data_IF_801366822221
#
_entry.id   IF_801366822221
#
_cell.length_a   1.000
_cell.length_b   1.000
_cell.length_c   1.000
_cell.angle_alpha   90.00
_cell.angle_beta   90.00
_cell.angle_gamma   90.00
#
_symmetry.space_group_name_H-M   'P 1'
#
loop_
_entity.id
_entity.type
_entity.pdbx_description
1 polymer ?
#
# COMPACT_ATOMS: atom_id res chain seq x y z
N UNK A 1 16.61 -4.08 18.77
CA UNK A 1 16.57 -3.26 17.83
C UNK A 1 14.91 -3.16 17.20
N UNK A 2 14.49 -1.94 16.84
CA UNK A 2 13.24 -1.78 16.70
C UNK A 2 12.63 -1.12 15.72
N UNK A 3 11.38 -1.77 14.85
CA UNK A 3 11.39 -0.94 13.19
C UNK A 3 10.01 -1.14 13.20
N UNK A 4 9.71 0.32 12.61
CA UNK A 4 7.58 0.67 12.47
C UNK A 4 7.92 0.47 11.30
N UNK A 5 6.71 -0.63 11.00
CA UNK A 5 5.98 -0.64 9.20
C UNK A 5 4.87 -0.37 8.95
N UNK A 6 4.49 0.45 8.40
CA UNK A 6 3.00 0.95 7.92
C UNK A 6 2.61 1.00 6.52
N UNK A 7 1.53 -0.02 6.46
CA UNK A 7 1.29 -0.33 4.75
C UNK A 7 -0.57 0.37 5.24
N UNK A 8 -0.11 1.55 4.35
CA UNK A 8 -1.40 1.77 3.66
C UNK A 8 -2.40 1.30 2.48
N UNK A 9 -3.44 0.60 2.67
CA UNK A 9 -4.38 0.82 1.81
C UNK A 9 -5.21 1.95 1.90
N UNK A 10 -6.34 1.40 1.04
CA UNK A 10 -7.94 2.20 0.65
C UNK A 10 -8.55 2.11 1.63
N UNK A 11 -8.33 1.28 2.60
CA UNK A 11 -9.42 1.08 3.85
C UNK A 11 -8.90 0.55 5.28
N UNK A 12 -7.87 0.24 5.03
CA UNK A 12 -6.57 0.31 6.03
C UNK A 12 -5.64 0.76 6.12
N UNK A 13 -4.95 1.03 7.37
CA UNK A 13 -3.55 1.34 7.67
C UNK A 13 -3.23 0.36 8.34
N UNK A 14 -2.10 -0.52 8.43
CA UNK A 14 -1.42 -1.73 8.82
C UNK A 14 -0.28 -1.27 9.48
N UNK A 15 -0.32 -1.04 10.82
CA UNK A 15 0.99 -0.94 12.07
C UNK A 15 1.50 -1.77 12.25
N UNK A 16 2.91 -2.00 12.39
CA UNK A 16 3.54 -2.86 13.04
C UNK A 16 4.93 -2.35 13.47
N UNK A 17 5.02 -2.86 15.02
CA UNK A 17 6.12 -2.75 15.66
C UNK A 17 6.68 -3.70 15.96
N UNK A 18 8.35 -4.01 14.91
CA UNK A 18 8.83 -5.40 15.03
C UNK A 18 9.71 -4.90 16.40
N UNK A 19 10.31 -5.42 17.08
CA UNK A 19 11.62 -5.78 18.12
C UNK A 19 12.59 -7.09 18.13
N UNK A 20 13.59 -7.05 17.23
CA UNK A 20 14.72 -7.94 17.01
C UNK A 20 15.02 -9.35 18.30
N UNK A 21 14.68 -8.26 19.25
CA UNK A 21 14.63 -9.08 20.73
C UNK A 21 13.62 -10.18 20.83
N UNK A 22 12.49 -10.35 20.22
CA UNK A 22 11.38 -10.96 20.72
C UNK A 22 10.93 -11.65 19.02
N UNK A 23 10.50 -12.89 19.38
CA UNK A 23 9.83 -13.62 18.24
C UNK A 23 8.55 -12.39 17.34
N UNK A 24 8.60 -13.18 16.38
CA UNK A 24 7.89 -11.81 15.50
C UNK A 24 6.41 -11.41 15.87
N UNK A 25 6.03 -12.51 16.19
CA UNK A 25 4.12 -12.80 16.40
C UNK A 25 4.01 -11.86 18.02
N UNK A 26 5.07 -11.52 18.59
CA UNK A 26 5.19 -10.43 19.84
C UNK A 26 5.04 -9.29 19.45
N UNK A 27 5.22 -8.67 17.98
CA UNK A 27 5.22 -7.11 17.67
C UNK A 27 4.09 -6.45 18.17
N UNK A 28 4.18 -5.65 18.22
CA UNK A 28 2.45 -4.40 18.78
C UNK A 28 2.44 -4.14 17.17
N UNK A 29 1.14 -3.66 17.54
CA UNK A 29 0.19 -3.85 15.91
C UNK A 29 -1.45 -3.07 16.06
N UNK A 30 -1.51 -2.51 15.09
CA UNK A 30 -2.49 -0.94 14.69
C UNK A 30 -3.32 -1.40 13.57
N UNK A 31 -4.56 -1.74 13.48
CA UNK A 31 -5.25 -1.88 11.94
C UNK A 31 -6.27 -1.12 12.26
N UNK A 32 -6.15 0.44 11.66
CA UNK A 32 -6.61 1.47 11.55
C UNK A 32 -7.54 1.31 10.50
N UNK A 33 -8.60 2.54 10.55
CA UNK A 33 -8.97 3.42 9.31
C UNK A 33 -7.83 4.10 8.29
N UNK A 34 -7.48 3.93 7.00
CA UNK A 34 -6.49 4.43 6.33
C UNK A 34 -7.00 6.25 6.70
N UNK A 35 -5.89 7.06 6.46
CA UNK A 35 -6.34 8.33 5.97
C UNK A 35 -7.47 8.78 5.29
N UNK A 36 -7.35 8.13 4.15
CA UNK A 36 -8.29 8.59 3.02
C UNK A 36 -9.91 8.81 3.63
N UNK A 37 -10.18 7.12 4.56
CA UNK A 37 -11.01 7.17 4.81
C UNK A 37 -11.40 7.93 5.85
N UNK A 38 -10.29 8.37 7.23
CA UNK A 38 -10.22 9.30 8.04
C UNK A 38 -10.50 10.82 7.32
N UNK A 39 -9.97 11.24 6.60
CA UNK A 39 -10.54 12.47 5.93
C UNK A 39 -11.74 12.47 5.21
N UNK A 40 -12.32 11.06 4.72
CA UNK A 40 -13.60 11.14 4.16
C UNK A 40 -14.58 11.51 5.11
N UNK A 41 -14.37 10.77 6.49
CA UNK A 41 -15.25 11.06 7.71
C UNK A 41 -15.46 12.69 7.81
N UNK A 42 -14.43 13.48 7.52
CA UNK A 42 -14.01 15.09 8.18
C UNK A 42 -14.97 15.64 7.28
N UNK A 43 -14.71 15.84 5.77
CA UNK A 43 -15.38 16.51 5.25
C UNK A 43 -16.93 15.64 5.18
N UNK A 44 -17.61 14.48 5.17
CA UNK A 44 -18.74 14.53 5.95
C UNK A 44 -19.49 14.99 6.62
N UNK A 45 -18.35 15.24 7.86
CA UNK A 45 -18.98 15.87 9.08
C UNK A 45 -19.08 17.39 8.91
N UNK A 46 -18.13 18.09 7.83
CA UNK A 46 -18.04 19.30 7.51
C UNK A 46 -19.22 19.59 6.32
N UNK A 47 -19.78 18.76 5.55
CA UNK A 47 -21.12 18.70 4.89
C UNK A 47 -22.38 19.20 5.95
N UNK A 48 -22.51 18.03 6.50
CA UNK A 48 -23.46 17.33 7.17
C UNK A 48 -23.62 19.00 8.53
N UNK A 49 -22.17 19.78 9.28
CA UNK A 49 -22.66 21.31 9.26
C UNK A 49 -23.03 21.91 8.85
N UNK A 50 -23.10 22.03 7.22
CA UNK A 50 -23.42 23.19 6.34
C UNK A 50 -22.14 23.99 6.52
N UNK A 51 -20.52 23.72 6.96
CA UNK A 51 -19.26 24.19 6.93
C UNK A 51 -18.76 24.27 5.40
N UNK A 52 -18.17 24.89 4.80
CA UNK A 52 -16.92 25.23 3.61
C UNK A 52 -15.68 24.40 4.39
N UNK A 53 -14.67 23.60 3.27
CA UNK A 53 -13.88 23.16 4.23
C UNK A 53 -12.54 23.61 3.41
N UNK A 54 -11.31 23.07 3.69
CA UNK A 54 -9.92 24.04 3.51
C UNK A 54 -8.89 22.72 3.40
N UNK A 55 -8.47 22.10 2.27
CA UNK A 55 -7.33 20.89 2.47
C UNK A 55 -6.58 21.50 1.83
N UNK A 56 -5.58 21.50 3.00
CA UNK A 56 -4.46 21.44 2.93
C UNK A 56 -3.29 20.44 3.24
N UNK A 57 -1.77 20.49 3.03
CA UNK A 57 -0.84 19.63 3.66
C UNK A 57 -0.36 19.00 2.00
N UNK A 58 -0.22 17.70 2.34
CA UNK A 58 0.38 17.26 0.76
C UNK A 58 -0.23 15.60 0.20
N UNK A 59 0.27 15.54 -1.50
CA UNK A 59 -0.70 14.75 -2.13
C UNK A 59 -0.82 13.27 -1.03
N UNK A 60 -1.73 12.86 -1.12
CA UNK A 60 -2.15 11.36 -0.33
C UNK A 60 -2.50 10.42 -1.39
N UNK A 61 -3.42 9.20 -0.64
CA UNK A 61 -4.41 8.62 -1.54
C UNK A 61 -5.89 9.05 -1.51
N UNK A 62 -6.02 9.12 -2.79
CA UNK A 62 -7.61 9.43 -3.34
C UNK A 62 -8.49 8.49 -2.95
N UNK A 63 -9.40 8.46 -3.94
CA UNK A 63 -11.09 7.45 -4.09
C UNK A 63 -11.70 8.18 -2.86
N UNK A 64 -11.68 7.29 -1.65
CA UNK A 64 -13.04 7.59 -0.29
C UNK A 64 -12.71 9.19 -0.43
N UNK A 65 -11.51 9.95 -0.20
CA UNK A 65 -11.80 11.47 0.28
C UNK A 65 -11.96 12.17 -1.00
N UNK A 66 -11.74 11.71 -2.66
CA UNK A 66 -12.12 12.47 -3.40
C UNK A 66 -13.87 12.33 -4.11
N UNK A 67 -14.04 11.43 -3.37
CA UNK A 67 -15.31 11.41 -3.85
C UNK A 67 -16.62 12.12 -2.90
N UNK A 68 -15.94 11.97 -1.47
CA UNK A 68 -16.37 13.02 -0.03
C UNK A 68 -15.96 14.68 -0.71
N UNK A 69 -14.92 14.49 -1.38
CA UNK A 69 -14.89 16.62 -2.00
C UNK A 69 -15.96 16.87 -3.31
N UNK A 70 -15.97 15.75 -4.31
CA UNK A 70 -17.11 15.98 -5.15
C UNK A 70 -18.39 15.77 -4.62
N UNK A 71 -18.70 14.99 -3.35
CA UNK A 71 -20.15 15.24 -2.63
C UNK A 71 -20.36 16.91 -1.73
N UNK A 72 -19.50 17.13 -1.44
CA UNK A 72 -19.30 18.17 -0.75
C UNK A 72 -19.83 19.51 -1.64
N UNK A 73 -19.07 19.57 -2.83
CA UNK A 73 -19.12 20.71 -4.06
C UNK A 73 -20.97 20.38 -4.31
N UNK A 74 -21.36 19.16 -4.42
CA UNK A 74 -21.85 18.98 -4.95
C UNK A 74 -23.64 19.23 -4.04
N UNK A 75 -23.16 19.84 -3.11
CA UNK A 75 -24.01 19.58 -1.97
C UNK A 75 -23.98 21.57 -1.85
N UNK A 76 -23.63 22.12 -2.53
CA UNK A 76 -23.04 23.63 -3.05
C UNK A 76 -22.53 24.24 -1.59
N UNK A 77 -21.27 23.42 -1.02
CA UNK A 77 -20.19 24.40 -0.05
C UNK A 77 -18.96 24.55 -1.11
N UNK A 78 -18.22 25.74 -0.50
CA UNK A 78 -17.32 25.70 -0.82
C UNK A 78 -16.16 24.71 -0.96
N UNK A 79 -15.07 24.22 -1.27
CA UNK A 79 -13.58 23.42 -1.16
C UNK A 79 -12.92 24.36 -1.84
N UNK A 80 -11.87 24.59 -0.93
CA UNK A 80 -10.97 25.06 -1.00
C UNK A 80 -9.51 24.02 -0.67
N UNK A 81 -8.37 24.19 -1.67
CA UNK A 81 -7.45 23.54 -1.65
C UNK A 81 -5.99 24.15 -1.71
N UNK A 82 -5.08 23.68 -1.09
CA UNK A 82 -3.66 24.07 -1.50
C UNK A 82 -3.05 23.14 -2.83
N UNK A 83 -2.42 23.66 -3.46
CA UNK A 83 -2.07 22.94 -4.44
C UNK A 83 -1.89 21.00 -4.42
N UNK A 84 -0.84 21.23 -3.46
CA UNK A 84 -0.27 19.74 -3.33
C UNK A 84 -1.39 18.88 -2.42
N UNK A 85 -2.40 19.64 -1.75
CA UNK A 85 -3.37 18.94 -1.04
C UNK A 85 -4.05 18.58 -2.01
N UNK A 86 -4.92 19.26 -3.40
CA UNK A 86 -5.57 19.01 -4.51
C UNK A 86 -5.23 17.81 -5.50
N UNK A 87 -4.05 17.82 -5.81
CA UNK A 87 -3.26 16.55 -6.36
C UNK A 87 -4.08 15.18 -5.98
N UNK A 88 -4.63 15.66 -4.47
CA UNK A 88 -4.95 14.05 -4.26
C UNK A 88 -6.17 13.80 -4.92
N UNK A 89 -6.86 14.82 -5.30
CA UNK A 89 -7.86 14.67 -6.30
C UNK A 89 -8.06 14.10 -7.68
N UNK A 90 -6.87 14.74 -8.08
CA UNK A 90 -6.41 14.55 -9.72
C UNK A 90 -4.95 15.30 -9.52
N UNK A 91 -4.12 14.49 -10.67
CA UNK A 91 -3.12 15.39 -10.55
C UNK A 91 -2.94 16.48 -11.62
N UNK A 92 -4.16 16.30 -12.57
CA UNK A 92 -4.38 17.80 -13.30
C UNK A 92 -5.37 18.68 -12.24
N UNK A 93 -4.26 19.86 -11.62
CA UNK A 93 -4.95 20.98 -10.99
C UNK A 93 -6.44 22.25 -12.13
N UNK A 94 -5.74 21.98 -13.50
CA UNK A 94 -6.94 22.45 -14.37
C UNK A 94 -8.13 21.71 -14.22
N UNK A 95 -8.48 20.46 -14.18
CA UNK A 95 -9.17 19.65 -13.65
C UNK A 95 -10.39 19.76 -12.55
N UNK A 96 -8.89 19.91 -11.70
CA UNK A 96 -9.48 20.11 -10.33
C UNK A 96 -10.46 21.55 -10.03
N UNK A 97 -9.89 22.66 -10.97
CA UNK A 97 -10.70 23.90 -10.92
C UNK A 97 -11.60 23.68 -11.67
N UNK A 98 -11.91 22.97 -12.39
CA UNK A 98 -13.44 22.29 -13.27
C UNK A 98 -14.14 21.96 -12.30
N UNK A 99 -13.60 21.11 -11.65
CA UNK A 99 -14.45 20.09 -10.90
C UNK A 99 -15.32 21.38 -9.70
N UNK A 100 -14.64 22.99 -9.38
CA UNK A 100 -14.90 23.70 -8.57
C UNK A 100 -14.52 23.46 -7.44
N UNK A 101 -13.37 23.22 -7.36
CA UNK A 101 -12.59 23.76 -6.22
C UNK A 101 -11.43 24.83 -5.95
N UNK A 102 -11.47 25.63 -5.10
CA UNK A 102 -10.78 26.84 -5.28
C UNK A 102 -9.54 26.89 -4.63
N UNK A 103 -8.68 26.70 -5.95
CA UNK A 103 -7.16 26.62 -5.37
C UNK A 103 -6.80 28.02 -4.63
N UNK A 104 -5.83 28.10 -3.51
CA UNK A 104 -5.60 28.90 -2.71
C UNK A 104 -4.06 28.61 -2.25
N UNK A 105 -3.16 29.50 -1.91
CA UNK A 105 -1.76 29.51 -1.27
C UNK A 105 -1.91 28.92 0.17
N UNK A 106 -0.58 28.70 0.82
CA UNK A 106 -0.91 28.47 2.38
C UNK A 106 -0.78 29.42 3.09
N UNK A 107 -0.60 30.57 2.39
CA UNK A 107 -0.98 32.21 3.25
C UNK A 107 -2.33 32.15 3.20
N UNK A 108 -3.61 32.19 2.01
CA UNK A 108 -4.23 32.40 1.98
C UNK A 108 -5.13 31.36 2.14
N UNK A 109 -4.51 29.82 2.69
CA UNK A 109 -5.61 29.04 3.40
C UNK A 109 -5.03 29.52 4.90
N UNK A 110 -4.22 29.70 5.35
CA UNK A 110 -3.97 29.92 6.86
C UNK A 110 -5.30 31.26 7.29
N UNK A 111 -5.16 32.46 5.79
CA UNK A 111 -6.16 33.83 5.96
C UNK A 111 -7.88 33.41 6.29
N UNK A 112 -8.22 32.04 5.83
CA UNK A 112 -9.59 31.51 5.52
C UNK A 112 -10.40 32.13 7.10
N UNK A 113 -11.15 32.61 7.01
CA UNK A 113 -12.12 32.89 8.36
C UNK A 113 -12.73 31.07 9.11
N UNK A 114 -12.77 31.68 10.65
CA UNK A 114 -12.96 30.52 11.71
C UNK A 114 -13.97 29.53 11.17
N UNK A 115 -15.17 30.21 10.48
CA UNK A 115 -16.41 29.13 9.48
C UNK A 115 -15.89 27.78 8.78
N UNK A 116 -15.07 28.21 8.20
CA UNK A 116 -14.41 27.06 7.04
C UNK A 116 -13.26 25.77 8.08
N UNK A 117 -13.59 24.48 8.02
CA UNK A 117 -12.99 23.28 8.47
C UNK A 117 -11.86 23.31 7.42
N UNK A 118 -10.46 23.36 9.05
CA UNK A 118 -9.56 22.49 8.32
C UNK A 118 -9.16 21.12 8.51
N UNK A 119 -8.85 20.45 7.01
CA UNK A 119 -8.39 19.26 6.84
C UNK A 119 -7.10 19.20 6.73
N UNK A 120 -6.26 18.35 7.10
CA UNK A 120 -4.88 18.44 6.87
C UNK A 120 -4.74 17.25 6.26
N UNK A 121 -4.03 16.59 4.57
CA UNK A 121 -3.77 15.87 4.17
C UNK A 121 -2.67 14.96 4.27
N UNK A 122 -2.79 13.43 4.16
CA UNK A 122 -1.15 13.11 4.26
C UNK A 122 -1.13 11.56 4.58
N UNK A 123 -0.66 10.48 3.76
CA UNK A 123 -0.87 9.44 4.33
C UNK A 123 -0.11 9.10 5.41
N UNK A 124 1.56 9.58 6.05
CA UNK A 124 1.97 9.53 7.16
C UNK A 124 2.04 10.40 7.88
N UNK A 125 1.55 10.61 9.96
CA UNK A 125 1.53 11.25 10.32
C UNK A 125 2.22 10.32 11.59
N UNK A 126 3.34 10.61 11.43
CA UNK A 126 4.40 9.71 12.83
C UNK A 126 3.92 10.03 13.69
N UNK A 127 3.51 11.41 14.50
CA UNK A 127 3.25 11.90 15.75
C UNK A 127 2.14 11.17 16.38
N UNK A 128 1.03 11.30 15.72
CA UNK A 128 -0.50 10.64 15.51
C UNK A 128 -0.25 9.10 15.69
N UNK A 129 1.09 8.77 15.13
CA UNK A 129 0.92 7.20 15.64
C UNK A 129 1.81 6.89 17.21
N UNK A 130 3.21 7.95 17.49
CA UNK A 130 3.81 8.02 18.40
C UNK A 130 3.00 8.50 19.83
N UNK A 131 1.79 9.44 19.54
CA UNK A 131 0.54 9.48 20.33
C UNK A 131 -0.47 8.54 21.04
N UNK A 132 -0.58 7.48 20.06
CA UNK A 132 -1.03 6.40 20.17
C UNK A 132 -0.79 5.07 20.94
N UNK A 133 0.49 5.16 20.52
CA UNK A 133 1.61 4.03 20.90
C UNK A 133 1.95 4.16 22.37
N UNK A 134 1.96 5.78 22.60
CA UNK A 134 2.55 6.42 24.08
C UNK A 134 1.16 6.22 25.42
N UNK A 135 -0.32 6.05 24.58
CA UNK A 135 -1.41 5.83 25.57
C UNK A 135 -1.27 4.58 25.97
N UNK A 136 -0.53 3.93 25.71
CA UNK A 136 -0.12 2.70 26.01
C UNK A 136 0.77 2.03 26.78
N UNK A 137 2.28 3.23 26.92
CA UNK A 137 3.08 3.20 27.59
C UNK A 137 4.71 2.48 26.48
N UNK A 138 4.20 2.70 25.07
CA UNK A 138 5.08 1.88 24.52
C UNK A 138 5.76 3.41 23.62
N UNK A 139 7.24 3.24 23.86
CA UNK A 139 8.50 4.24 23.05
C UNK A 139 8.74 3.99 21.86
N UNK A 140 8.75 5.04 21.16
CA UNK A 140 8.72 4.75 19.66
C UNK A 140 10.34 5.80 19.28
N UNK A 141 10.82 6.21 20.45
CA UNK A 141 12.26 7.34 20.27
C UNK A 141 13.23 6.47 19.97
N UNK A 142 13.18 5.31 20.43
CA UNK A 142 14.39 4.15 20.00
C UNK A 142 14.41 3.66 18.60
N UNK A 143 13.45 4.07 17.59
CA UNK A 143 13.35 3.44 16.65
C UNK A 143 14.41 3.18 15.84
N UNK A 144 15.03 2.37 14.94
CA UNK A 144 16.19 2.80 14.24
C UNK A 144 16.06 2.66 12.42
N UNK A 145 14.27 2.51 11.94
CA UNK A 145 13.85 3.05 10.95
C UNK A 145 12.78 2.79 11.01
N UNK A 146 12.10 3.48 10.15
CA UNK A 146 10.49 3.67 9.45
C UNK A 146 10.46 3.18 8.54
N UNK A 147 9.52 2.22 8.08
CA UNK A 147 9.11 1.83 6.76
C UNK A 147 7.84 1.93 6.62
N UNK A 148 7.09 2.73 5.18
CA UNK A 148 5.74 3.14 4.83
C UNK A 148 5.74 2.58 3.56
N UNK A 149 4.62 2.09 3.25
CA UNK A 149 4.12 1.04 2.12
C UNK A 149 2.81 2.28 1.26
N UNK A 150 2.68 2.79 0.61
CA UNK A 150 1.83 3.45 0.01
C UNK A 150 1.51 3.22 -1.43
N UNK A 151 0.17 2.91 -2.63
CA UNK A 151 -0.06 2.57 -3.92
C UNK A 151 0.53 3.38 -4.29
N UNK A 152 1.40 4.39 -5.28
CA UNK A 152 1.83 4.94 -6.61
C UNK A 152 1.33 4.72 -7.88
N UNK A 153 0.56 5.20 -8.72
CA UNK A 153 0.54 5.45 -10.00
C UNK A 153 1.79 5.78 -10.65
N UNK A 154 3.05 6.85 -10.04
CA UNK A 154 3.23 7.27 -10.60
C UNK A 154 2.33 8.56 -11.33
N UNK A 155 3.61 10.16 -11.59
CA UNK A 155 2.53 11.11 -11.87
C UNK A 155 2.46 10.91 -13.96
N UNK A 156 2.05 10.29 -14.58
CA UNK A 156 2.14 10.55 -15.77
C UNK A 156 1.99 11.75 -16.33
N UNK A 157 2.46 12.19 -17.55
CA UNK A 157 2.19 13.15 -18.34
C UNK A 157 0.73 13.37 -18.97
N UNK A 158 0.05 14.50 -18.87
CA UNK A 158 -0.93 14.75 -19.40
C UNK A 158 -1.88 13.82 -20.14
N UNK A 159 -1.31 13.47 -21.41
CA UNK A 159 -1.84 12.56 -22.28
C UNK A 159 -1.76 11.07 -22.30
N UNK A 160 -1.29 10.64 -21.02
CA UNK A 160 -0.53 9.35 -20.58
C UNK A 160 -1.26 9.06 -19.66
N UNK A 161 -2.32 7.96 -19.65
CA UNK A 161 -3.26 7.26 -18.75
C UNK A 161 -2.62 6.65 -17.61
N UNK A 162 -2.27 7.23 -16.22
CA UNK A 162 -1.95 6.46 -15.57
C UNK A 162 -1.96 5.02 -15.17
N UNK A 163 -2.82 4.58 -15.56
CA UNK A 163 -3.07 2.74 -15.76
C UNK A 163 -1.80 2.29 -16.71
N UNK A 164 -1.36 2.79 -17.70
CA UNK A 164 -0.60 2.69 -18.81
C UNK A 164 0.55 3.05 -17.91
N UNK A 165 0.80 4.30 -17.36
CA UNK A 165 1.90 4.85 -17.06
C UNK A 165 2.62 3.67 -15.48
N UNK A 166 2.01 3.38 -14.65
CA UNK A 166 2.18 2.28 -14.14
C UNK A 166 2.61 1.27 -14.65
N UNK A 167 1.86 0.62 -15.44
CA UNK A 167 2.30 -0.74 -15.85
C UNK A 167 4.11 -0.36 -17.27
N UNK A 168 4.30 0.38 -17.38
CA UNK A 168 5.37 1.10 -18.15
C UNK A 168 6.48 1.10 -16.43
N UNK A 169 6.03 1.06 -15.85
CA UNK A 169 6.95 1.83 -14.53
C UNK A 169 7.15 0.70 -13.73
N UNK A 170 6.26 -0.47 -13.50
CA UNK A 170 6.27 -1.91 -12.97
C UNK A 170 7.42 -2.93 -13.75
N UNK A 171 7.18 -2.18 -15.48
CA UNK A 171 8.14 -3.50 -16.41
C UNK A 171 9.44 -3.20 -16.38
N UNK A 172 9.79 -1.56 -16.55
CA UNK A 172 11.41 -1.17 -16.06
C UNK A 172 11.73 -1.15 -14.73
N UNK A 173 10.71 -1.68 -13.76
CA UNK A 173 11.48 -1.90 -12.45
C UNK A 173 11.69 -3.62 -12.62
N UNK A 174 11.43 -3.99 -12.77
CA UNK A 174 10.94 -5.96 -12.81
C UNK A 174 12.36 -5.86 -13.91
N UNK A 175 12.48 -5.51 -14.90
CA UNK A 175 13.46 -5.73 -15.85
C UNK A 175 15.00 -5.31 -15.52
N UNK A 176 15.08 -3.99 -14.47
CA UNK A 176 16.09 -3.40 -13.92
C UNK A 176 16.14 -4.66 -12.68
N UNK A 177 15.56 -4.87 -11.90
CA UNK A 177 15.89 -5.68 -10.60
C UNK A 177 14.66 -6.77 -10.00
N UNK A 178 14.66 -7.73 -10.33
CA UNK A 178 13.50 -8.74 -10.55
C UNK A 178 13.74 -9.73 -8.84
N UNK A 179 12.95 -8.57 -8.02
CA UNK A 179 12.31 -8.90 -7.16
C UNK A 179 11.38 -7.74 -6.29
N UNK A 180 10.64 -8.35 -5.39
CA UNK A 180 9.35 -7.41 -4.95
C UNK A 180 10.07 -6.80 -4.30
N UNK A 181 10.96 -6.32 -3.54
CA UNK A 181 11.87 -5.59 -2.71
C UNK A 181 12.49 -4.52 -3.23
N UNK A 182 12.44 -4.48 -5.06
CA UNK A 182 13.67 -3.65 -5.66
C UNK A 182 12.14 -2.55 -5.99
N UNK A 183 10.59 -2.32 -5.13
CA UNK A 183 9.76 -1.64 -5.48
C UNK A 183 10.41 -0.51 -4.03
N UNK A 184 10.97 -1.17 -2.94
CA UNK A 184 11.17 0.14 -2.06
C UNK A 184 12.68 0.78 -1.93
N UNK A 185 12.64 2.09 -1.28
CA UNK A 185 13.34 3.18 -1.37
C UNK A 185 13.64 4.19 -0.12
N UNK A 186 15.15 4.28 0.18
CA UNK A 186 15.76 4.86 0.98
C UNK A 186 14.37 6.44 0.49
N UNK A 187 14.09 7.26 1.24
CA UNK A 187 14.02 8.66 1.36
C UNK A 187 14.69 9.63 0.17
N UNK A 188 15.83 9.66 0.26
CA UNK A 188 16.50 10.82 -0.65
C UNK A 188 16.73 9.30 -2.00
N UNK A 189 16.13 8.35 -2.43
CA UNK A 189 16.24 7.43 -3.50
C UNK A 189 14.55 7.38 -4.18
N UNK A 190 13.90 7.97 -3.77
CA UNK A 190 12.53 7.67 -4.41
C UNK A 190 12.57 8.87 -5.48
N UNK A 191 11.73 7.85 -6.84
CA UNK A 191 12.08 8.14 -8.15
C UNK A 191 10.90 9.63 -8.20
N UNK A 192 11.75 10.80 -9.01
CA UNK A 192 10.40 11.77 -8.82
C UNK A 192 9.09 11.42 -9.89
N UNK A 193 9.34 10.70 -10.45
CA UNK A 193 7.72 10.38 -10.75
C UNK A 193 6.83 10.07 -9.76
N UNK A 194 7.48 9.46 -8.57
CA UNK A 194 6.56 8.73 -7.89
C UNK A 194 6.11 9.80 -6.47
N UNK A 195 5.28 10.52 -7.28
CA UNK A 195 4.75 11.88 -6.48
C UNK A 195 4.29 11.42 -4.86
N UNK A 196 3.46 10.48 -4.54
CA UNK A 196 2.43 9.85 -3.46
C UNK A 196 3.85 9.39 -2.43
N UNK A 197 4.69 8.62 -2.93
CA UNK A 197 5.76 8.36 -2.23
C UNK A 197 6.60 9.27 -1.61
N UNK A 198 6.82 10.33 -2.73
CA UNK A 198 7.65 11.43 -2.35
C UNK A 198 6.93 12.12 -0.83
N UNK A 199 5.29 12.58 -1.20
CA UNK A 199 4.36 13.06 0.06
C UNK A 199 4.94 12.47 1.22
N UNK A 200 5.29 11.19 1.22
CA UNK A 200 5.20 10.21 2.12
C UNK A 200 6.60 10.79 3.30
N UNK A 201 7.57 11.17 2.31
CA UNK A 201 8.62 11.52 2.68
C UNK A 201 9.33 12.90 3.14
N UNK A 202 8.06 13.65 2.49
CA UNK A 202 7.51 14.94 2.84
C UNK A 202 6.92 15.00 4.62
N UNK A 203 5.94 13.85 4.85
CA UNK A 203 5.46 14.21 5.58
C UNK A 203 6.32 13.28 6.95
N UNK A 204 8.00 13.00 6.40
CA UNK A 204 8.19 12.51 7.64
C UNK A 204 9.92 13.43 7.89
N UNK A 205 9.73 14.83 7.74
CA UNK A 205 11.20 15.27 7.58
C UNK A 205 11.23 15.58 9.00
N UNK A 206 10.77 15.47 9.94
CA UNK A 206 10.77 15.23 11.41
C UNK A 206 11.68 14.03 12.02
N UNK A 207 11.38 13.30 11.73
CA UNK A 207 12.22 11.38 11.33
C UNK A 207 13.43 11.82 12.22
N UNK A 208 14.26 11.05 13.08
CA UNK A 208 15.56 10.88 13.58
C UNK A 208 16.47 9.61 12.89
N UNK A 209 15.10 9.08 12.19
CA UNK A 209 15.73 7.72 11.67
C UNK A 209 15.53 7.47 10.19
N UNK A 210 16.51 6.50 9.26
CA UNK A 210 15.67 6.67 7.74
C UNK A 210 14.74 5.89 8.02
N UNK A 211 14.07 6.92 6.33
CA UNK A 211 12.92 6.41 6.25
C UNK A 211 13.08 5.40 4.97
N UNK A 212 12.46 4.59 5.20
CA UNK A 212 12.36 3.29 4.09
C UNK A 212 10.65 3.35 3.46
N UNK A 213 10.34 3.85 2.09
CA UNK A 213 9.49 3.85 1.25
C UNK A 213 8.85 3.16 0.21
N UNK A 214 7.59 2.06 0.09
CA UNK A 214 7.30 0.93 -0.84
C UNK A 214 6.09 1.41 -1.34
N UNK A 215 5.93 0.47 -2.68
CA UNK A 215 4.80 -0.14 -3.10
C UNK A 215 3.83 -1.16 -2.32
N UNK A 216 2.67 -0.55 -1.82
CA UNK A 216 2.04 -1.27 -1.01
C UNK A 216 1.76 -2.99 -1.77
N UNK A 217 1.43 -2.95 -2.87
CA UNK A 217 1.16 -4.41 -3.69
C UNK A 217 2.53 -5.39 -3.73
N UNK A 218 3.55 -5.05 -4.10
CA UNK A 218 4.39 -5.81 -3.98
C UNK A 218 5.20 -5.67 -2.74
N UNK A 219 5.11 -5.17 -1.36
CA UNK A 219 5.06 -5.11 0.35
C UNK A 219 3.91 -6.68 0.37
N UNK A 220 2.81 -6.30 0.26
CA UNK A 220 1.83 -7.02 0.35
C UNK A 220 2.44 -8.77 0.22
N UNK A 221 2.59 -8.66 -1.32
CA UNK A 221 3.12 -10.45 -2.21
C UNK A 221 4.29 -10.99 -1.20
N UNK A 222 5.23 -9.24 -1.01
CA UNK A 222 6.13 -10.04 -0.48
C UNK A 222 6.57 -10.59 1.11
N UNK A 223 5.49 -9.96 1.84
CA UNK A 223 5.04 -10.55 3.03
C UNK A 223 4.32 -11.92 3.34
N UNK A 224 3.20 -11.43 2.07
CA UNK A 224 2.61 -13.29 2.02
C UNK A 224 3.83 -14.45 2.25
N UNK A 225 5.31 -14.30 1.06
CA UNK A 225 5.86 -15.06 1.09
C UNK A 225 6.04 -15.77 2.25
N UNK A 226 6.21 -15.20 3.25
CA UNK A 226 6.96 -15.62 4.57
C UNK A 226 6.00 -16.30 5.30
N UNK A 227 4.85 -16.99 4.71
CA UNK A 227 4.01 -18.12 5.34
C UNK A 227 4.68 -19.14 4.96
N UNK A 228 5.08 -20.31 6.21
CA UNK A 228 5.20 -21.39 5.96
C UNK A 228 4.95 -22.83 5.19
N UNK A 229 3.49 -22.45 4.57
CA UNK A 229 3.18 -23.19 3.70
C UNK A 229 3.66 -23.19 2.51
N UNK A 230 4.35 -21.92 1.88
CA UNK A 230 4.68 -21.91 0.72
C UNK A 230 6.36 -22.74 0.04
N UNK A 231 6.80 -22.83 1.63
CA UNK A 231 8.45 -23.81 1.16
C UNK A 231 8.29 -24.95 0.55
N UNK A 232 7.59 -25.63 0.20
CA UNK A 232 7.44 -26.87 -0.72
C UNK A 232 6.95 -26.65 -2.24
N UNK A 233 6.91 -25.14 -2.63
CA UNK A 233 6.54 -24.77 -4.17
C UNK A 233 7.56 -23.91 -4.69
N UNK A 234 8.26 -24.43 -5.72
CA UNK A 234 9.06 -23.17 -6.28
C UNK A 234 8.73 -22.57 -6.93
N UNK A 235 7.28 -22.41 -7.61
CA UNK A 235 6.63 -21.42 -8.14
C UNK A 235 4.98 -21.39 -7.64
N UNK A 236 4.92 -20.20 -7.81
CA UNK A 236 3.43 -20.19 -7.35
C UNK A 236 2.90 -18.69 -7.42
N UNK A 237 1.74 -18.74 -7.45
CA UNK A 237 1.13 -17.52 -7.76
C UNK A 237 0.33 -17.13 -6.31
N UNK A 238 0.88 -16.02 -5.97
CA UNK A 238 0.21 -14.78 -4.73
C UNK A 238 -0.71 -13.54 -5.90
N UNK A 239 -2.51 -13.38 -5.01
CA UNK A 239 -2.42 -12.61 -5.01
C UNK A 239 -3.21 -11.89 -3.86
N UNK A 240 -2.98 -10.73 -4.36
CA UNK A 240 -3.85 -9.26 -2.91
C UNK A 240 -4.66 -8.78 -3.44
N UNK A 241 -5.59 -9.20 -2.86
CA UNK A 241 -7.08 -8.85 -2.98
C UNK A 241 -7.43 -8.06 -2.29
N UNK A 242 -7.10 -6.75 -2.55
CA UNK A 242 -7.36 -5.01 -1.63
C UNK A 242 -8.89 -4.66 -1.77
N UNK A 243 -9.12 -3.53 -1.20
CA UNK A 243 -9.92 -2.97 -1.38
C UNK A 243 -9.94 -2.13 -2.48
N UNK A 244 -9.63 -1.34 -2.89
CA UNK A 244 -9.43 -0.97 -4.68
C UNK A 244 -8.95 -1.26 -5.54
N UNK A 245 -7.87 -2.32 -5.56
CA UNK A 245 -7.28 -2.83 -6.28
C UNK A 245 -6.94 -4.42 -5.68
N UNK A 246 -6.88 -5.12 -7.25
CA UNK A 246 -6.18 -6.99 -7.23
C UNK A 246 -5.22 -6.72 -7.29
N UNK A 247 -4.24 -7.30 -7.51
CA UNK A 247 -2.85 -7.79 -7.91
C UNK A 247 -2.57 -8.77 -7.59
N UNK A 248 -2.02 -9.58 -8.65
CA UNK A 248 -1.41 -11.10 -8.36
C UNK A 248 0.06 -10.87 -9.18
N UNK A 249 1.17 -11.90 -8.48
CA UNK A 249 2.22 -12.15 -8.90
C UNK A 249 2.23 -13.78 -8.87
N UNK A 250 3.01 -13.45 -10.40
CA UNK A 250 3.86 -14.91 -10.16
C UNK A 250 5.00 -15.26 -9.77
N UNK A 251 5.59 -15.73 -9.25
CA UNK A 251 6.71 -16.12 -8.26
C UNK A 251 7.27 -17.64 -8.69
N UNK A 252 8.73 -17.45 -9.44
CA UNK A 252 9.19 -18.23 -9.39
C UNK A 252 11.18 -18.32 -9.01
N UNK A 253 12.23 -19.46 -8.85
CA UNK A 253 13.11 -19.59 -9.02
C UNK A 253 13.78 -18.31 -9.28
N UNK A 254 13.62 -17.42 -10.14
CA UNK A 254 14.48 -16.27 -10.46
C UNK A 254 13.98 -15.01 -10.14
N UNK A 255 12.81 -14.77 -9.61
CA UNK A 255 12.21 -13.95 -9.29
C UNK A 255 10.70 -13.73 -9.33
N UNK A 256 10.08 -12.57 -9.73
CA UNK A 256 8.97 -12.35 -10.91
C UNK A 256 8.80 -12.89 -11.93
N UNK A 257 7.68 -13.38 -12.62
CA UNK A 257 7.36 -14.13 -13.79
C UNK A 257 6.60 -13.56 -14.44
N UNK A 258 5.55 -12.91 -13.93
CA UNK A 258 5.03 -12.06 -13.98
C UNK A 258 3.54 -11.98 -13.36
N UNK A 259 3.42 -9.77 -13.52
CA UNK A 259 2.19 -9.54 -12.66
C UNK A 259 1.00 -8.82 -13.90
N UNK A 260 -0.47 -8.97 -12.79
CA UNK A 260 -1.31 -8.07 -13.68
C UNK A 260 -2.50 -7.42 -12.27
N UNK A 261 -2.60 -6.13 -12.86
CA UNK A 261 -3.64 -5.14 -12.05
C UNK A 261 -4.64 -5.13 -12.15
N UNK A 262 -5.83 -5.35 -11.53
CA UNK A 262 -7.18 -4.48 -11.89
C UNK A 262 -8.09 -4.10 -10.62
N UNK A 263 -8.99 -2.55 -10.92
CA UNK A 263 -9.75 -2.22 -10.18
C UNK A 263 -10.79 -3.79 -9.41
N UNK A 264 -10.37 -3.81 -7.88
CA UNK A 264 -11.35 -4.30 -7.78
C UNK A 264 -12.79 -4.49 -7.59
N UNK A 265 -12.69 -3.28 -8.08
CA UNK A 265 -14.86 -2.73 -7.91
C UNK A 265 -15.41 -2.98 -8.84
N UNK A 266 -14.88 -3.31 -10.00
CA UNK A 266 -15.07 -3.97 -11.44
C UNK A 266 -15.68 -5.18 -11.38
N UNK A 267 -14.25 -6.22 -10.79
CA UNK A 267 -14.22 -7.77 -10.54
C UNK A 267 -15.26 -8.46 -10.05
N UNK A 268 -16.09 -9.30 -10.57
CA UNK A 268 -16.46 -10.09 -9.60
C UNK A 268 -15.83 -11.63 -9.50
N UNK A 269 -15.92 -12.55 -8.56
CA UNK A 269 -15.69 -13.63 -8.39
C UNK A 269 -15.32 -15.00 -9.88
N UNK A 270 -16.15 -14.60 -10.73
CA UNK A 270 -16.28 -15.25 -12.19
C UNK A 270 -15.32 -14.79 -12.91
N UNK A 271 -15.28 -13.83 -13.19
CA UNK A 271 -14.31 -12.76 -13.91
C UNK A 271 -12.81 -12.89 -13.26
N UNK A 272 -12.99 -12.57 -11.93
CA UNK A 272 -11.43 -13.08 -11.10
C UNK A 272 -10.39 -14.36 -11.45
N UNK A 273 -11.70 -15.60 -11.58
CA UNK A 273 -11.09 -17.04 -11.32
C UNK A 273 -11.15 -17.11 -12.73
N UNK A 274 -11.20 -16.34 -14.46
CA UNK A 274 -10.89 -16.57 -15.68
C UNK A 274 -9.24 -15.37 -15.53
N UNK A 275 -9.35 -14.73 -15.04
CA UNK A 275 -8.23 -13.53 -15.28
C UNK A 275 -7.08 -14.71 -14.27
N UNK A 276 -7.37 -15.28 -13.00
CA UNK A 276 -6.48 -15.94 -12.61
C UNK A 276 -5.99 -17.44 -13.71
N UNK A 277 -6.86 -18.24 -14.14
CA UNK A 277 -6.45 -19.00 -14.91
C UNK A 277 -5.89 -18.40 -16.32
N UNK A 278 -6.43 -17.46 -17.30
CA UNK A 278 -5.23 -16.88 -18.20
C UNK A 278 -3.96 -16.81 -17.61
N UNK A 279 -4.00 -15.67 -16.98
CA UNK A 279 -2.38 -15.43 -15.79
C UNK A 279 -1.65 -16.85 -15.79
N UNK A 280 -2.56 -17.69 -15.08
CA UNK A 280 -1.44 -19.06 -14.74
C UNK A 280 -0.95 -19.51 -15.97
N UNK A 281 -1.91 -19.62 -17.08
CA UNK A 281 -1.44 -20.44 -18.30
C UNK A 281 -0.36 -19.30 -19.33
N UNK A 282 -0.35 -18.20 -18.72
CA UNK A 282 0.87 -17.06 -19.38
C UNK A 282 -0.09 -16.23 -20.43
N UNK A 283 -1.01 -16.80 -20.91
CA UNK A 283 -1.97 -15.98 -21.91
C UNK A 283 -2.48 -14.96 -21.98
N UNK A 284 -2.64 -14.49 -20.67
CA UNK A 284 -3.30 -13.47 -19.91
C UNK A 284 -2.62 -11.87 -20.97
N UNK A 285 -2.95 -11.30 -22.20
CA UNK A 285 -2.50 -9.82 -22.05
C UNK A 285 -2.49 -8.95 -21.91
N UNK A 286 -2.01 -7.53 -21.63
CA UNK A 286 -2.27 -6.31 -21.52
C UNK A 286 -3.36 -5.84 -21.42
N UNK A 287 -3.55 -5.74 -23.06
CA UNK A 287 -4.72 -5.21 -23.81
C UNK A 287 -6.19 -5.90 -23.27
N UNK A 288 -6.40 -7.10 -22.73
CA UNK A 288 -7.48 -7.68 -22.31
C UNK A 288 -7.50 -7.70 -20.83
N UNK A 289 -6.66 -6.88 -20.22
CA UNK A 289 -7.09 -6.26 -18.73
C UNK A 289 -7.64 -4.60 -19.06
N UNK A 290 -6.41 -3.79 -19.62
CA UNK A 290 -6.61 -2.63 -19.87
C UNK A 290 -8.06 -2.11 -20.50
N UNK A 291 -8.71 -3.21 -21.04
CA UNK A 291 -9.90 -2.68 -21.90
C UNK A 291 -11.02 -3.25 -21.25
N UNK A 292 -11.01 -3.72 -20.35
CA UNK A 292 -11.62 -4.12 -19.29
C UNK A 292 -11.93 -3.56 -17.63
N UNK A 293 -10.89 -2.24 -18.13
CA UNK A 293 -11.01 -0.69 -16.73
C UNK A 293 -9.83 -1.55 -15.90
N UNK A 294 -8.93 -2.42 -16.15
CA UNK A 294 -7.88 -2.89 -15.37
C UNK A 294 -6.63 -2.08 -15.60
N UNK A 295 -5.48 -2.14 -14.89
CA UNK A 295 -4.39 -1.32 -15.23
C UNK A 295 -3.45 -1.94 -16.40
N UNK A 296 -3.02 -3.59 -15.76
CA UNK A 296 -2.75 -4.00 -17.45
C UNK A 296 -2.30 -5.55 -16.87
N UNK A 297 -1.42 -5.94 -17.86
CA UNK A 297 -0.86 -7.49 -17.25
C UNK A 297 0.99 -7.22 -17.92
N UNK A 298 1.73 -8.61 -17.44
CA UNK A 298 2.61 -8.55 -17.48
C UNK A 298 3.48 -9.62 -17.75
N UNK A 299 3.92 -10.46 -18.51
CA UNK A 299 4.03 -11.76 -18.47
C UNK A 299 5.58 -12.23 -18.78
N UNK A 300 6.24 -12.38 -18.07
CA UNK A 300 7.96 -12.73 -18.39
C UNK A 300 7.86 -13.91 -19.07
N UNK A 301 7.45 -15.18 -18.70
CA UNK A 301 7.18 -16.16 -19.30
C UNK A 301 5.86 -17.04 -19.57
N UNK A 302 5.98 -17.71 -20.76
CA UNK A 302 4.78 -18.67 -21.09
C UNK A 302 4.89 -19.54 -20.20
N UNK A 303 5.39 -20.26 -19.64
CA UNK A 303 5.29 -21.52 -19.12
C UNK A 303 4.66 -21.47 -18.14
N UNK A 304 3.25 -22.34 -18.26
CA UNK A 304 1.93 -22.17 -17.23
C UNK A 304 2.70 -22.61 -15.70
N UNK A 305 1.77 -22.32 -14.76
CA UNK A 305 1.62 -22.54 -13.58
C UNK A 305 0.65 -23.86 -13.64
N UNK A 306 1.26 -25.62 -12.83
CA UNK A 306 0.27 -25.87 -12.23
C UNK A 306 -1.33 -25.65 -11.21
N UNK A 307 -2.03 -26.28 -12.35
CA UNK A 307 -3.29 -25.78 -11.63
C UNK A 307 -4.44 -27.02 -10.87
N UNK A 308 -3.43 -27.62 -10.72
CA UNK A 308 -4.16 -29.12 -9.97
C UNK A 308 -3.20 -29.91 -8.68
N UNK A 309 -2.68 -28.65 -7.93
CA UNK A 309 -2.05 -29.31 -7.06
C UNK A 309 -3.20 -29.58 -5.87
N UNK A 310 -2.70 -30.85 -4.95
CA UNK A 310 -3.54 -31.17 -4.08
C UNK A 310 -4.02 -30.25 -3.03
N UNK A 311 -2.85 -29.69 -2.30
CA UNK A 311 -3.38 -28.42 -1.03
C UNK A 311 -3.84 -26.83 -1.98
N UNK A 312 -3.30 -26.24 -2.94
CA UNK A 312 -3.56 -24.98 -3.29
C UNK A 312 -3.09 -24.80 -4.10
N UNK A 313 -3.60 -23.78 -4.86
CA UNK A 313 -2.93 -23.31 -6.43
C UNK A 313 -2.91 -21.65 -6.57
N UNK A 314 -3.82 -20.82 -5.57
CA UNK A 314 -3.62 -19.87 -5.26
C UNK A 314 -3.32 -18.99 -4.03
N UNK A 315 -2.40 -18.49 -3.54
CA UNK A 315 -1.96 -17.59 -2.65
C UNK A 315 -2.49 -16.48 -2.33
N UNK A 316 -3.92 -16.59 -1.76
CA UNK A 316 -3.97 -15.01 -1.14
C UNK A 316 -3.86 -14.03 -0.06
N UNK A 317 -3.89 -12.77 -0.48
CA UNK A 317 -3.74 -11.82 1.14
C UNK A 317 -4.59 -11.04 0.73
N UNK A 318 -5.08 -10.06 1.57
CA UNK A 318 -5.76 -8.90 1.48
C UNK A 318 -7.08 -8.50 2.00
N UNK A 319 -7.96 -7.64 2.38
CA UNK A 319 -9.24 -7.52 2.75
C UNK A 319 -10.59 -8.50 2.23
N UNK A 320 -10.33 -8.29 1.23
CA UNK A 320 -11.42 -8.62 0.05
C UNK A 320 -11.40 -10.33 -0.33
N UNK A 321 -10.59 -10.64 -0.04
CA UNK A 321 -9.69 -11.96 -0.01
C UNK A 321 -10.88 -13.27 -0.51
N UNK A 322 -12.01 -12.21 0.28
CA UNK A 322 -13.82 -13.60 0.25
C UNK A 322 -14.35 -13.71 -1.35
N UNK A 323 -14.10 -12.73 -2.13
CA UNK A 323 -14.16 -12.79 -3.58
C UNK A 323 -13.89 -13.80 -4.33
N UNK A 324 -12.46 -14.84 -3.81
CA UNK A 324 -12.08 -16.47 -4.36
C UNK A 324 -12.48 -17.40 -3.37
N UNK A 325 -12.74 -17.42 -2.35
CA UNK A 325 -13.63 -18.12 -1.39
C UNK A 325 -13.71 -19.78 -1.75
N UNK A 326 -14.66 -19.73 -2.99
CA UNK A 326 -15.06 -20.61 -3.47
C UNK A 326 -14.48 -20.90 -4.92
N UNK A 327 -13.42 -20.26 -5.03
CA UNK A 327 -12.79 -20.36 -6.91
C UNK A 327 -12.78 -21.46 -6.41
N UNK A 328 -12.43 -22.13 -8.27
CA UNK A 328 -11.85 -23.55 -8.13
C UNK A 328 -10.66 -24.13 -8.05
N UNK A 329 -9.77 -22.68 -8.42
CA UNK A 329 -8.63 -22.93 -7.93
C UNK A 329 -7.82 -23.69 -6.47
N UNK A 330 -8.71 -23.42 -5.66
CA UNK A 330 -8.24 -24.01 -4.18
C UNK A 330 -7.45 -22.83 -3.63
N UNK A 331 -7.81 -22.04 -2.82
CA UNK A 331 -7.48 -20.45 -2.22
C UNK A 331 -6.76 -21.04 -0.95
N UNK A 332 -5.50 -20.54 -1.10
CA UNK A 332 -5.01 -20.57 0.54
C UNK A 332 -4.84 -19.41 0.87
N UNK A 333 -5.43 -18.80 1.74
CA UNK A 333 -5.27 -17.87 2.44
C UNK A 333 -4.09 -17.23 3.40
N UNK A 334 -3.11 -16.86 2.93
CA UNK A 334 -1.80 -16.21 3.92
C UNK A 334 -2.10 -15.84 5.25
N UNK A 335 -1.39 -16.41 5.90
CA UNK A 335 -1.42 -16.04 7.78
C UNK A 335 0.27 -15.69 8.25
N UNK A 336 0.61 -15.03 7.22
CA UNK A 336 2.55 -14.61 7.81
C UNK A 336 2.54 -14.11 9.33
N UNK A 337 3.15 -15.10 10.06
CA UNK A 337 3.21 -14.86 11.54
C UNK A 337 1.65 -14.58 12.07
N UNK A 338 1.07 -15.64 11.24
CA UNK A 338 -0.38 -15.65 12.28
C UNK A 338 -1.77 -14.35 11.91
N UNK A 339 -0.93 -13.31 11.15
CA UNK A 339 -2.02 -12.34 10.88
C UNK A 339 -1.66 -11.72 9.22
N UNK A 340 -2.63 -12.16 8.62
CA UNK A 340 -2.86 -11.55 6.94
C UNK A 340 -2.82 -10.07 6.78
N UNK A 341 -3.28 -9.51 7.74
CA UNK A 341 -3.56 -7.95 7.67
C UNK A 341 -2.07 -6.93 7.94
N UNK A 342 -1.47 -8.04 8.31
CA UNK A 342 0.38 -7.48 7.99
C UNK A 342 0.83 -8.04 7.74
N UNK A 343 0.30 -8.64 6.24
CA UNK A 343 1.71 -9.15 4.98
C UNK A 343 1.97 -7.80 4.41
N UNK A 344 1.31 -6.47 4.12
CA UNK A 344 2.27 -5.93 3.53
C UNK A 344 3.41 -5.00 5.16
N UNK A 345 3.40 -5.18 5.96
CA UNK A 345 4.10 -5.03 7.13
C UNK A 345 5.27 -5.92 7.11
N UNK A 346 5.21 -7.01 6.84
CA UNK A 346 6.22 -8.24 7.08
C UNK A 346 6.83 -7.79 5.38
N UNK A 347 6.46 -7.50 4.62
CA UNK A 347 7.21 -7.17 3.46
C UNK A 347 7.79 -5.87 3.39
N UNK A 348 7.52 -5.07 4.01
CA UNK A 348 7.85 -4.00 4.23
C UNK A 348 9.45 -4.15 5.28
N UNK A 349 9.10 -4.97 6.35
CA UNK A 349 10.43 -5.30 6.88
C UNK A 349 11.16 -6.37 6.45
N UNK A 350 11.14 -7.18 5.51
CA UNK A 350 11.92 -7.87 4.33
C UNK A 350 12.67 -7.00 3.01
N UNK A 351 11.87 -5.79 2.80
CA UNK A 351 12.49 -4.62 2.00
C UNK A 351 13.38 -3.86 2.68
N UNK A 352 13.18 -3.74 4.18
CA UNK A 352 14.30 -2.67 4.43
C UNK A 352 15.42 -3.39 5.18
N UNK A 353 15.33 -5.14 5.14
CA UNK A 353 16.67 -5.55 5.16
C UNK A 353 17.41 -5.28 4.00
N UNK A 354 16.62 -5.76 2.91
CA UNK A 354 17.23 -5.30 1.60
C UNK A 354 17.94 -3.93 1.27
N UNK A 355 17.29 -2.84 1.61
CA UNK A 355 17.57 -1.50 1.73
C UNK A 355 18.58 -0.96 2.61
N UNK A 356 18.61 -1.47 3.47
CA UNK A 356 19.70 -1.32 5.02
C UNK A 356 20.73 -2.42 5.18
N UNK A 357 21.12 -2.83 4.69
CA UNK A 357 22.44 -4.04 4.34
C UNK A 357 22.74 -4.08 6.15
N UNK A 358 22.62 -2.80 7.11
CA UNK A 358 23.32 -3.36 7.98
C UNK A 358 22.04 -3.52 9.47
N UNK A 359 20.99 -3.70 8.93
CA UNK A 359 19.79 -3.90 9.30
C UNK A 359 19.55 -5.73 9.05
N UNK A 360 19.98 -5.89 7.74
CA UNK A 360 19.44 -7.20 7.98
C UNK A 360 19.80 -8.21 8.04
N UNK A 361 20.74 -8.98 8.93
CA UNK A 361 20.84 -10.37 10.17
C UNK A 361 20.07 -10.10 10.90
N UNK A 362 19.39 -9.50 11.98
CA UNK A 362 19.11 -9.46 13.00
C UNK A 362 17.03 -9.70 12.16
N UNK A 363 16.76 -8.87 10.86
CA UNK A 363 15.40 -9.06 9.96
C UNK A 363 15.04 -10.30 9.54
N UNK A 364 16.23 -11.15 8.81
CA UNK A 364 15.91 -12.19 8.34
C UNK A 364 16.29 -13.20 9.07
N UNK A 365 17.11 -13.01 10.30
CA UNK A 365 16.90 -14.35 11.61
C UNK A 365 15.80 -14.01 11.85
N UNK A 366 15.23 -12.93 12.24
CA UNK A 366 13.61 -13.22 12.86
C UNK A 366 12.81 -13.95 11.84
N UNK A 367 12.50 -13.35 10.38
CA UNK A 367 11.80 -13.79 9.70
C UNK A 367 11.42 -15.13 9.17
N UNK A 368 13.17 -15.49 8.97
CA UNK A 368 13.07 -17.00 8.70
C UNK A 368 13.39 -17.93 9.40
N UNK A 369 13.34 -17.40 10.75
CA UNK A 369 13.34 -18.41 12.16
C UNK A 369 11.98 -19.43 12.18
N UNK A 370 12.72 -20.59 12.16
CA UNK A 370 11.74 -22.04 12.26
C UNK A 370 11.55 -22.30 13.76
N UNK A 371 12.22 -22.05 14.19
CA UNK A 371 11.79 -21.87 15.75
C UNK A 371 12.27 -20.33 16.75
N UNK A 372 11.16 -20.22 17.75
CA UNK A 372 11.10 -18.58 18.19
C UNK A 372 12.76 -18.49 19.39
N UNK A 373 12.80 -17.50 19.75
CA UNK A 373 13.72 -16.87 20.36
C UNK A 373 13.45 -17.57 21.74
N UNK A 374 12.17 -17.89 22.12
CA UNK A 374 11.77 -17.73 23.16
C UNK A 374 12.36 -17.09 24.38
N UNK A 375 12.44 -15.93 23.71
CA UNK A 375 12.46 -14.70 24.91
C UNK A 375 10.96 -13.67 25.47
N UNK A 376 10.72 -14.37 26.79
CA UNK A 376 9.42 -13.83 26.76
C UNK A 376 9.54 -12.05 26.65
N UNK A 377 8.50 -11.45 26.95
CA UNK A 377 8.13 -9.91 26.69
C UNK A 377 9.23 -9.43 27.96
N UNK A 378 8.93 -10.09 29.11
CA UNK A 378 8.89 -9.12 30.38
C UNK A 378 10.68 -9.64 30.77
N UNK A 379 11.55 -9.87 29.97
CA UNK A 379 12.65 -10.34 29.96
C UNK A 379 13.53 -9.63 29.33
N UNK A 380 12.91 -8.72 28.79
CA UNK A 380 13.30 -7.52 27.75
C UNK A 380 13.83 -6.49 29.37
N UNK A 381 14.88 -6.53 30.09
CA UNK A 381 15.15 -5.23 30.56
C UNK A 381 15.42 -4.08 30.01
#
# INVERSE_FOLDING_TARGET
MKILTIDVGTGTQDIFLYDSRLDIENGYKLVLPSPTMMVRQQILAATKAERDIVLTGVTMGGGPCGWAVNGHIASGFRTFATPDAARTVNDDLNMIKEMGVILVSEEEAGSLHNNVVRIELGDFNFRQIEEAFALFGVDLSDLVAVAVAVFDHGNAPADVSDRKFRFEYLDQRIRAENRLSAFAYLSNQIPEIMTRLQAVADSAKDLRTPLVVMDTAPAAILGATYDPSFRDHNRVMIANIGNFHTLAFRLGPSGIEGVFEHHTGILDPIALDEYIYEFAQGTLTNDRVYSDHGHGALIYTQESLSMDHSDFNIIVTGPRRNMVKNSRFRPFFAVPFGDMMLSGCFGLLSAVADVLPNLAEPIYKSLNANKGHNTEPWQLD
#
